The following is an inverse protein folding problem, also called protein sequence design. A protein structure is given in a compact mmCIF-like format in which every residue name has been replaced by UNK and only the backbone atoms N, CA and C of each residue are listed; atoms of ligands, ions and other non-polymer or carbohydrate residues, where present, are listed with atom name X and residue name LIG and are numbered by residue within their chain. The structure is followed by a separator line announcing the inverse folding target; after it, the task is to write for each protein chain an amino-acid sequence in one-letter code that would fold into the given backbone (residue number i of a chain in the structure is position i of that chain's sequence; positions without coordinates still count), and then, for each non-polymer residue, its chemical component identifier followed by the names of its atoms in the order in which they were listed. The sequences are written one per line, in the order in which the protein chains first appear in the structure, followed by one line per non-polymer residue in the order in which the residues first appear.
data_IF_320592598812
#
_entry.id   IF_320592598812
#
_cell.length_a   1.000
_cell.length_b   1.000
_cell.length_c   1.000
_cell.angle_alpha   90.00
_cell.angle_beta   90.00
_cell.angle_gamma   90.00
#
_symmetry.space_group_name_H-M   'P 1'
#
loop_
_entity.id
_entity.type
_entity.pdbx_description
1 polymer ?
#
# COMPACT_ATOMS: atom_id res chain seq x y z
N UNK A 1 -19.01 -41.05 57.67
CA UNK A 1 -19.81 -39.67 57.45
C UNK A 1 -18.49 -38.62 56.04
N UNK A 2 -18.75 -38.26 55.02
CA UNK A 2 -18.95 -37.91 53.94
C UNK A 2 -19.42 -36.11 54.38
N UNK A 3 -18.76 -35.71 53.52
CA UNK A 3 -19.56 -34.08 53.27
C UNK A 3 -19.39 -33.12 54.58
N UNK A 4 -18.30 -32.61 54.30
CA UNK A 4 -17.42 -31.31 54.87
C UNK A 4 -16.32 -30.70 53.81
N UNK A 5 -15.66 -31.21 52.84
CA UNK A 5 -14.63 -30.79 52.39
C UNK A 5 -14.55 -30.32 50.98
N UNK A 6 -15.73 -30.25 50.28
CA UNK A 6 -15.80 -30.32 49.10
C UNK A 6 -16.31 -28.41 48.71
N UNK A 7 -16.72 -27.68 49.63
CA UNK A 7 -17.40 -26.56 49.43
C UNK A 7 -16.70 -25.45 49.43
N UNK A 8 -15.50 -25.31 50.20
CA UNK A 8 -14.64 -24.11 50.74
C UNK A 8 -13.33 -24.22 49.28
N UNK A 9 -12.57 -25.40 49.28
CA UNK A 9 -11.72 -25.40 47.48
C UNK A 9 -12.50 -24.90 46.74
N UNK A 10 -14.04 -25.10 46.23
CA UNK A 10 -14.52 -25.00 45.26
C UNK A 10 -14.77 -23.05 45.69
N UNK A 11 -14.90 -22.46 46.40
CA UNK A 11 -15.22 -21.27 46.62
C UNK A 11 -14.42 -19.92 46.20
N UNK A 12 -12.67 -20.96 46.81
CA UNK A 12 -11.74 -20.40 46.41
C UNK A 12 -11.09 -19.96 45.32
N UNK A 13 -12.02 -21.16 44.24
CA UNK A 13 -11.16 -21.55 42.76
C UNK A 13 -12.46 -20.18 42.15
N UNK A 14 -13.80 -20.36 42.36
CA UNK A 14 -14.61 -19.34 42.42
C UNK A 14 -14.73 -18.00 42.21
N UNK A 15 -14.03 -17.33 43.42
CA UNK A 15 -13.80 -16.28 43.71
C UNK A 15 -12.17 -15.88 43.14
N UNK A 16 -11.50 -16.75 42.63
CA UNK A 16 -9.80 -16.22 41.84
C UNK A 16 -10.20 -16.13 40.10
N UNK A 17 -11.97 -17.02 39.66
CA UNK A 17 -12.12 -17.15 37.75
C UNK A 17 -12.91 -15.29 38.28
N UNK A 18 -13.18 -14.49 39.16
CA UNK A 18 -13.41 -13.12 38.75
C UNK A 18 -12.24 -12.24 39.27
N UNK A 19 -11.80 -11.25 38.27
CA UNK A 19 -10.23 -10.84 38.42
C UNK A 19 -9.22 -11.10 37.53
N UNK A 20 -9.26 -12.15 37.05
CA UNK A 20 -8.51 -12.32 35.65
C UNK A 20 -9.17 -12.44 34.23
N UNK A 21 -10.16 -10.96 33.86
CA UNK A 21 -9.72 -10.21 32.81
C UNK A 21 -8.54 -9.67 32.90
N UNK A 22 -7.35 -10.71 32.49
CA UNK A 22 -6.06 -10.32 31.69
C UNK A 22 -6.46 -10.10 30.46
N UNK A 23 -7.03 -9.06 30.50
CA UNK A 23 -7.15 -8.15 29.19
C UNK A 23 -5.98 -9.19 27.81
N UNK A 24 -6.87 -9.77 27.59
CA UNK A 24 -5.75 -10.33 26.37
C UNK A 24 -5.46 -8.95 25.63
N UNK A 25 -4.25 -8.85 25.63
CA UNK A 25 -3.36 -7.39 24.55
C UNK A 25 -4.04 -8.04 23.43
N UNK A 26 -5.15 -7.55 22.38
CA UNK A 26 -5.83 -7.70 21.48
C UNK A 26 -4.63 -7.78 20.52
N UNK A 27 -4.01 -9.24 20.36
CA UNK A 27 -3.23 -9.74 19.77
C UNK A 27 -3.49 -8.51 18.70
N UNK A 28 -2.82 -7.48 18.19
CA UNK A 28 -3.12 -6.65 16.51
C UNK A 28 -3.19 -7.26 15.68
N UNK A 29 -4.47 -7.70 14.90
CA UNK A 29 -4.71 -8.89 14.24
C UNK A 29 -3.93 -8.58 12.81
N UNK A 30 -2.86 -9.83 12.90
CA UNK A 30 -1.44 -9.74 12.38
C UNK A 30 -1.74 -9.68 10.47
N UNK A 31 -2.97 -9.77 10.39
CA UNK A 31 -3.33 -9.84 8.58
C UNK A 31 -4.23 -8.43 8.58
N UNK A 32 -4.13 -7.43 7.88
CA UNK A 32 -5.01 -6.61 7.20
C UNK A 32 -6.18 -6.93 6.59
N UNK A 33 -7.51 -6.94 6.28
CA UNK A 33 -7.99 -7.29 5.61
C UNK A 33 -8.35 -6.29 4.47
N UNK A 34 -8.09 -5.97 3.16
CA UNK A 34 -8.53 -5.54 1.86
C UNK A 34 -9.98 -6.18 1.64
N UNK A 35 -10.56 -4.86 1.48
CA UNK A 35 -12.09 -4.96 0.59
C UNK A 35 -11.76 -4.02 -0.74
N UNK A 36 -12.38 -4.29 -1.38
CA UNK A 36 -12.33 -3.91 -2.99
C UNK A 36 -13.48 -3.22 -3.23
N UNK A 37 -13.59 -1.90 -3.65
CA UNK A 37 -14.65 -1.22 -3.18
C UNK A 37 -15.32 -1.17 -4.72
N UNK A 38 -16.51 -1.56 -4.91
CA UNK A 38 -17.99 -1.46 -5.95
C UNK A 38 -17.27 -3.31 -6.40
N UNK A 39 -16.18 -4.07 -5.87
CA UNK A 39 -15.58 -4.76 -6.85
C UNK A 39 -14.02 -4.59 -7.07
N UNK A 40 -13.28 -4.49 -7.86
CA UNK A 40 -12.35 -3.66 -8.44
C UNK A 40 -12.65 -2.93 -9.66
N UNK A 41 -11.99 -1.67 -9.43
CA UNK A 41 -12.60 -0.49 -9.71
C UNK A 41 -10.96 0.10 -11.54
N UNK A 42 -9.90 -1.14 -11.23
CA UNK A 42 -8.99 -0.60 -12.06
C UNK A 42 -9.22 -0.89 -13.74
N UNK A 43 -9.84 -1.85 -13.97
CA UNK A 43 -10.10 -2.68 -15.61
C UNK A 43 -11.45 -2.93 -15.48
N UNK A 44 -11.99 -3.73 -14.84
CA UNK A 44 -13.52 -3.84 -14.64
C UNK A 44 -14.88 -3.44 -14.30
N UNK A 45 -15.96 -3.44 -14.79
CA UNK A 45 -17.08 -2.29 -14.50
C UNK A 45 -17.60 -2.98 -12.95
N UNK A 46 -17.51 -1.98 -12.64
CA UNK A 46 -18.01 -1.54 -11.49
C UNK A 46 -19.45 -2.46 -10.54
N UNK A 47 -19.54 -3.19 -9.53
CA UNK A 47 -20.95 -3.42 -9.30
C UNK A 47 -20.79 -4.51 -9.83
N UNK A 48 -20.08 -5.94 -11.00
CA UNK A 48 -20.79 -6.49 -11.55
C UNK A 48 -19.51 -8.32 -11.14
N UNK A 49 -20.60 -9.70 -11.40
CA UNK A 49 -19.53 -10.28 -11.38
C UNK A 49 -18.13 -10.57 -11.95
N UNK A 50 -17.48 -9.86 -12.93
CA UNK A 50 -16.53 -9.56 -13.50
C UNK A 50 -15.52 -8.89 -12.63
N UNK A 51 -16.00 -7.73 -11.87
CA UNK A 51 -15.15 -7.01 -10.93
C UNK A 51 -15.33 -7.93 -9.58
N UNK A 52 -16.18 -8.85 -9.19
CA UNK A 52 -16.15 -9.69 -7.84
C UNK A 52 -15.11 -10.75 -7.93
N UNK A 53 -15.06 -11.17 -9.22
CA UNK A 53 -14.40 -12.69 -9.67
C UNK A 53 -13.19 -12.22 -9.88
N UNK A 54 -12.92 -11.20 -10.12
CA UNK A 54 -11.17 -10.42 -10.36
C UNK A 54 -10.58 -10.16 -8.74
N UNK A 55 -11.38 -9.42 -7.84
CA UNK A 55 -10.87 -9.03 -6.71
C UNK A 55 -10.66 -10.35 -5.58
N UNK A 56 -11.80 -11.68 -6.01
CA UNK A 56 -11.25 -12.76 -5.71
C UNK A 56 -9.88 -13.13 -5.79
N UNK A 57 -9.78 -13.56 -6.90
CA UNK A 57 -8.47 -13.90 -7.69
C UNK A 57 -7.73 -12.60 -7.50
N UNK A 58 -7.31 -11.49 -6.88
CA UNK A 58 -6.28 -10.86 -6.40
C UNK A 58 -6.27 -10.99 -5.38
N UNK A 59 -7.30 -11.91 -4.19
CA UNK A 59 -7.09 -12.42 -3.07
C UNK A 59 -7.13 -11.49 -1.72
N UNK A 60 -8.35 -10.05 -2.23
CA UNK A 60 -8.98 -9.66 -0.99
C UNK A 60 -9.73 -10.46 0.09
N UNK A 61 -10.08 -9.73 0.93
CA UNK A 61 -10.87 -10.34 1.84
C UNK A 61 -12.17 -10.28 2.15
N UNK A 62 -12.83 -9.00 1.41
CA UNK A 62 -14.43 -8.44 1.42
C UNK A 62 -14.10 -7.92 0.11
N UNK A 63 -15.64 -7.40 -0.31
CA UNK A 63 -16.27 -6.24 -1.09
C UNK A 63 -16.63 -5.37 -0.47
N UNK A 64 -17.39 -4.22 -0.81
CA UNK A 64 -18.14 -3.07 -0.76
C UNK A 64 -18.72 -3.15 -2.38
N UNK A 65 -20.27 -3.17 -1.91
CA UNK A 65 -21.19 -3.35 -2.80
C UNK A 65 -22.74 -1.98 -2.38
N UNK A 66 -22.77 -1.47 -3.48
CA UNK A 66 -23.81 -0.53 -3.35
C UNK A 66 -25.30 -0.85 -3.84
N UNK A 67 -26.09 -1.29 -3.16
CA UNK A 67 -27.63 -1.66 -2.88
C UNK A 67 -28.61 -0.28 -3.33
N UNK A 68 -29.50 -1.09 -3.92
CA UNK A 68 -30.61 -0.02 -4.62
C UNK A 68 -31.71 -0.86 -4.80
N UNK A 69 -33.00 -0.23 -5.24
CA UNK A 69 -34.21 -1.26 -5.34
C UNK A 69 -35.04 -0.76 -6.42
N UNK A 70 -35.54 -1.40 -7.27
CA UNK A 70 -36.48 -1.44 -8.52
C UNK A 70 -37.52 -0.92 -8.00
N UNK A 71 -38.32 -0.29 -9.03
CA UNK A 71 -39.81 -0.54 -8.63
C UNK A 71 -40.87 -1.73 -8.76
N UNK A 72 -40.07 -2.75 -8.62
CA UNK A 72 -41.02 -4.19 -8.32
C UNK A 72 -40.03 -4.39 -7.00
N UNK A 73 -39.54 -3.78 -6.05
CA UNK A 73 -38.85 -3.78 -5.07
C UNK A 73 -37.68 -5.09 -5.16
N UNK A 74 -37.46 -4.63 -5.52
CA UNK A 74 -35.91 -5.85 -6.39
C UNK A 74 -34.79 -5.28 -5.96
N UNK A 75 -33.89 -5.73 -4.95
CA UNK A 75 -32.38 -5.30 -4.70
C UNK A 75 -31.43 -5.62 -5.40
N UNK A 76 -30.85 -4.56 -5.85
CA UNK A 76 -29.62 -4.84 -7.27
C UNK A 76 -28.59 -3.64 -7.15
N UNK A 77 -27.12 -4.39 -7.41
CA UNK A 77 -26.59 -3.59 -7.31
C UNK A 77 -26.22 -2.44 -7.82
N UNK A 78 -26.08 -1.11 -7.69
CA UNK A 78 -26.05 0.27 -8.62
C UNK A 78 -25.55 1.18 -7.72
N UNK A 79 -24.48 1.51 -7.76
CA UNK A 79 -23.67 2.86 -7.27
C UNK A 79 -24.43 4.45 -7.31
N UNK A 80 -25.34 4.48 -8.76
CA UNK A 80 -26.06 6.20 -9.08
C UNK A 80 -27.74 5.53 -8.82
N UNK A 81 -28.51 6.74 -8.51
CA UNK A 81 -30.00 6.46 -8.71
C UNK A 81 -30.58 6.36 -10.02
N UNK A 82 -29.22 6.27 -11.14
CA UNK A 82 -30.30 5.90 -12.90
C UNK A 82 -29.03 5.20 -12.96
N UNK A 83 -29.45 4.16 -14.04
CA UNK A 83 -28.57 3.03 -14.89
C UNK A 83 -27.71 3.53 -15.95
N UNK A 84 -27.98 5.01 -15.97
CA UNK A 84 -27.09 6.02 -17.15
C UNK A 84 -25.70 5.67 -17.59
N UNK A 85 -24.71 5.94 -16.47
CA UNK A 85 -23.42 5.98 -16.91
C UNK A 85 -22.86 4.36 -16.54
N UNK A 86 -23.56 3.76 -16.36
CA UNK A 86 -22.65 2.27 -16.09
C UNK A 86 -23.43 0.91 -16.47
N UNK A 87 -24.45 1.44 -17.53
CA UNK A 87 -25.62 0.54 -18.60
C UNK A 87 -25.37 0.79 -19.93
N UNK A 88 -26.12 0.65 -20.74
CA UNK A 88 -26.58 0.95 -22.32
C UNK A 88 -27.82 1.63 -22.04
N UNK A 89 -28.54 1.13 -20.43
CA UNK A 89 -29.63 2.05 -20.87
C UNK A 89 -30.22 3.09 -20.37
N UNK A 90 -30.90 3.36 -20.05
CA UNK A 90 -31.65 5.24 -19.40
C UNK A 90 -32.80 5.06 -18.42
N UNK A 91 -32.24 5.68 -17.18
CA UNK A 91 -34.03 5.39 -16.37
C UNK A 91 -33.05 5.68 -15.00
N UNK A 92 -34.29 5.94 -13.92
CA UNK A 92 -33.83 6.24 -12.63
C UNK A 92 -34.63 4.87 -12.45
N UNK A 93 -33.27 4.01 -11.12
CA UNK A 93 -33.38 2.73 -11.16
C UNK A 93 -35.04 2.55 -9.92
N UNK A 94 -35.59 3.27 -9.76
CA UNK A 94 -36.68 3.28 -8.91
C UNK A 94 -37.73 3.49 -9.69
N UNK A 95 -37.99 3.67 -11.18
CA UNK A 95 -38.55 3.64 -12.18
C UNK A 95 -38.84 2.69 -12.96
N UNK A 96 -37.36 1.47 -12.72
CA UNK A 96 -37.54 0.33 -13.89
C UNK A 96 -37.69 -0.65 -12.66
N UNK A 97 -38.51 -1.86 -13.39
CA UNK A 97 -38.84 -2.96 -13.36
C UNK A 97 -37.55 -3.88 -13.55
N UNK A 98 -36.82 -4.57 -12.54
CA UNK A 98 -35.56 -5.65 -12.51
C UNK A 98 -35.66 -6.30 -13.97
N UNK A 99 -36.80 -6.86 -14.28
CA UNK A 99 -36.89 -7.73 -16.04
C UNK A 99 -36.41 -6.57 -17.17
N UNK A 100 -36.34 -5.02 -16.83
CA UNK A 100 -35.68 -4.29 -17.89
C UNK A 100 -34.45 -4.40 -17.56
N UNK A 101 -34.24 -3.84 -16.51
CA UNK A 101 -32.93 -3.35 -15.82
C UNK A 101 -31.96 -4.50 -16.50
N UNK A 102 -32.16 -5.99 -16.03
CA UNK A 102 -31.04 -6.76 -16.50
C UNK A 102 -30.89 -7.20 -18.16
N UNK A 103 -31.73 -6.35 -18.71
CA UNK A 103 -31.53 -6.72 -20.09
C UNK A 103 -30.40 -5.90 -20.68
N UNK A 104 -30.51 -4.85 -20.16
CA UNK A 104 -28.88 -3.63 -20.38
C UNK A 104 -27.58 -4.56 -19.71
N UNK A 105 -26.90 -4.21 -20.75
CA UNK A 105 -25.52 -4.61 -20.80
C UNK A 105 -24.66 -3.38 -19.81
N UNK A 106 -23.98 -3.90 -18.73
CA UNK A 106 -23.27 -3.23 -17.47
C UNK A 106 -22.05 -3.28 -17.48
N UNK A 107 -21.50 -3.56 -18.72
CA UNK A 107 -19.69 -3.83 -19.13
C UNK A 107 -19.13 -3.42 -19.97
N UNK A 108 -20.00 -3.38 -21.04
CA UNK A 108 -19.40 -2.84 -22.09
C UNK A 108 -18.65 -1.26 -22.45
N UNK A 109 -19.63 -0.02 -21.35
CA UNK A 109 -18.92 0.99 -20.96
C UNK A 109 -16.94 1.28 -20.34
N UNK A 110 -16.88 -0.10 -20.03
CA UNK A 110 -15.10 -0.62 -18.83
C UNK A 110 -14.72 -0.78 -20.64
N UNK A 111 -15.07 -1.73 -21.38
CA UNK A 111 -14.91 -2.42 -22.59
C UNK A 111 -15.13 -3.89 -23.19
N UNK A 112 -14.33 -3.84 -24.59
CA UNK A 112 -15.18 -5.03 -25.01
C UNK A 112 -15.58 -6.62 -24.36
N UNK A 113 -14.08 -6.83 -23.58
CA UNK A 113 -14.38 -7.88 -23.12
C UNK A 113 -15.35 -8.28 -21.81
N UNK A 114 -16.07 -7.19 -21.77
CA UNK A 114 -17.19 -7.19 -20.43
C UNK A 114 -18.63 -7.07 -21.01
N UNK A 115 -18.51 -7.31 -22.64
CA UNK A 115 -19.62 -7.40 -23.27
C UNK A 115 -20.63 -8.27 -22.59
N UNK A 116 -22.15 -8.31 -22.11
CA UNK A 116 -23.00 -9.33 -21.40
C UNK A 116 -23.20 -9.25 -20.25
N UNK A 117 -21.74 -8.84 -19.42
CA UNK A 117 -22.58 -7.81 -18.00
C UNK A 117 -23.89 -7.64 -17.55
N UNK A 118 -24.18 -7.90 -16.45
CA UNK A 118 -25.64 -7.36 -16.32
C UNK A 118 -25.23 -6.87 -14.90
N UNK A 119 -26.29 -6.01 -14.29
CA UNK A 119 -26.57 -5.39 -12.97
C UNK A 119 -26.96 -6.46 -12.20
N UNK A 120 -25.88 -6.87 -10.91
CA UNK A 120 -26.53 -8.32 -10.55
C UNK A 120 -27.95 -7.70 -9.07
N UNK A 121 -28.39 -9.06 -8.49
CA UNK A 121 -29.53 -8.87 -7.48
C UNK A 121 -28.68 -9.57 -6.33
N UNK A 122 -28.75 -8.58 -5.01
CA UNK A 122 -28.40 -8.77 -4.33
C UNK A 122 -28.06 -10.24 -3.63
N UNK A 123 -28.95 -11.33 -3.69
CA UNK A 123 -29.55 -12.25 -3.50
C UNK A 123 -28.49 -13.11 -4.18
N UNK A 124 -27.84 -12.93 -5.42
CA UNK A 124 -27.30 -13.51 -6.60
C UNK A 124 -25.83 -13.48 -5.54
N UNK A 125 -25.02 -12.16 -5.44
CA UNK A 125 -24.60 -11.40 -4.28
C UNK A 125 -23.88 -12.08 -3.54
N UNK A 126 -24.63 -12.30 -2.38
CA UNK A 126 -24.80 -12.97 -1.06
C UNK A 126 -24.26 -14.22 -1.26
N UNK A 127 -25.10 -15.24 -2.30
CA UNK A 127 -24.77 -16.37 -2.03
C UNK A 127 -23.22 -16.41 -3.06
N UNK A 128 -22.87 -16.03 -3.63
CA UNK A 128 -21.79 -15.92 -4.21
C UNK A 128 -20.53 -15.36 -3.02
N UNK A 129 -20.66 -14.43 -2.21
CA UNK A 129 -19.97 -13.90 -1.34
C UNK A 129 -20.07 -15.21 0.00
N UNK A 130 -21.41 -15.76 0.04
CA UNK A 130 -21.27 -17.03 0.91
C UNK A 130 -20.08 -18.10 0.49
N UNK A 131 -20.49 -18.52 -0.89
CA UNK A 131 -19.68 -19.82 -1.42
C UNK A 131 -18.16 -19.77 -1.33
N UNK A 132 -17.72 -17.96 -1.58
CA UNK A 132 -16.33 -17.69 -1.93
C UNK A 132 -16.02 -17.34 -0.61
N UNK A 133 -16.56 -17.37 0.61
CA UNK A 133 -16.20 -16.73 1.83
C UNK A 133 -15.60 -15.52 2.02
N UNK A 134 -16.27 -14.77 1.48
CA UNK A 134 -15.57 -13.56 1.37
C UNK A 134 -16.74 -12.08 1.97
N UNK A 135 -16.21 -11.35 2.87
CA UNK A 135 -16.89 -10.52 3.70
C UNK A 135 -17.49 -9.33 2.84
N UNK A 136 -18.85 -8.99 2.97
CA UNK A 136 -19.22 -7.60 2.41
C UNK A 136 -19.42 -6.54 3.44
N UNK A 137 -19.13 -5.44 2.79
CA UNK A 137 -19.74 -3.83 3.36
C UNK A 137 -20.56 -3.76 2.26
N UNK A 138 -21.99 -3.79 3.05
CA UNK A 138 -23.35 -3.22 2.25
C UNK A 138 -23.85 -1.78 2.58
N UNK A 139 -23.41 -0.90 1.43
CA UNK A 139 -23.43 0.51 0.89
C UNK A 139 -24.99 0.82 0.74
N UNK A 140 -26.03 0.82 1.57
CA UNK A 140 -27.29 1.60 1.19
C UNK A 140 -27.55 2.93 0.64
N UNK A 141 -27.83 2.93 -0.60
CA UNK A 141 -27.80 4.54 -1.02
C UNK A 141 -29.42 5.24 -0.77
N UNK A 142 -30.68 4.58 -0.49
CA UNK A 142 -31.81 4.56 -0.19
C UNK A 142 -32.29 4.38 1.25
N UNK A 143 -33.84 4.92 1.53
CA UNK A 143 -34.27 4.87 3.08
C UNK A 143 -35.27 3.58 2.73
N UNK A 144 -35.75 2.58 3.52
CA UNK A 144 -37.18 1.99 3.30
C UNK A 144 -37.08 0.87 3.07
N UNK A 145 -35.29 0.31 2.78
CA UNK A 145 -34.98 -1.33 2.32
C UNK A 145 -34.46 -2.35 3.20
N UNK A 146 -34.33 -1.50 4.40
CA UNK A 146 -33.26 -1.70 5.36
C UNK A 146 -33.88 -3.31 6.23
N UNK A 147 -35.04 -3.30 6.39
CA UNK A 147 -35.58 -4.64 6.93
C UNK A 147 -35.67 -5.83 5.35
N UNK A 148 -35.51 -5.72 4.30
CA UNK A 148 -36.07 -6.11 3.75
C UNK A 148 -34.47 -6.76 3.15
N UNK A 149 -33.23 -5.83 3.38
CA UNK A 149 -31.73 -6.26 3.41
C UNK A 149 -31.66 -7.27 4.90
N UNK A 150 -31.96 -6.85 6.10
CA UNK A 150 -32.11 -7.84 6.96
C UNK A 150 -32.89 -9.24 6.69
N UNK A 151 -33.54 -9.37 6.38
CA UNK A 151 -34.36 -10.52 6.02
C UNK A 151 -33.27 -11.31 4.72
N UNK A 152 -32.77 -11.10 3.65
CA UNK A 152 -32.03 -11.62 3.27
C UNK A 152 -30.71 -11.70 3.77
N UNK A 153 -30.17 -11.38 4.91
CA UNK A 153 -28.62 -11.29 5.31
C UNK A 153 -29.01 -12.46 6.43
N UNK A 154 -30.33 -12.48 6.87
CA UNK A 154 -30.82 -14.14 7.58
C UNK A 154 -31.28 -14.75 6.95
N UNK A 155 -32.13 -15.04 5.98
CA UNK A 155 -31.65 -16.19 4.78
C UNK A 155 -31.06 -16.40 4.22
N UNK A 156 -29.62 -15.82 4.00
CA UNK A 156 -28.60 -16.45 3.79
C UNK A 156 -27.82 -16.56 4.74
N UNK A 157 -27.78 -16.21 5.61
CA UNK A 157 -26.97 -16.75 7.53
C UNK A 157 -25.59 -16.19 7.15
N UNK A 158 -25.80 -14.91 6.71
CA UNK A 158 -24.61 -14.18 6.63
C UNK A 158 -24.09 -12.68 7.67
N UNK A 159 -24.62 -12.59 8.57
CA UNK A 159 -24.45 -12.26 9.39
C UNK A 159 -23.23 -11.66 10.41
N UNK A 160 -22.48 -12.44 10.26
CA UNK A 160 -20.90 -12.55 10.59
C UNK A 160 -20.39 -12.24 9.36
N UNK A 161 -20.72 -12.20 8.24
CA UNK A 161 -20.36 -11.86 6.71
C UNK A 161 -19.73 -10.36 6.50
N UNK A 162 -20.71 -9.15 7.01
CA UNK A 162 -21.83 -8.42 6.70
C UNK A 162 -21.08 -7.28 7.15
N UNK A 163 -21.00 -6.26 6.75
CA UNK A 163 -20.90 -4.87 7.76
C UNK A 163 -21.83 -3.76 6.80
N UNK A 164 -22.10 -2.82 7.49
CA UNK A 164 -23.02 -2.14 7.13
C UNK A 164 -22.56 -1.10 7.00
N UNK A 165 -22.79 -0.02 5.92
CA UNK A 165 -21.68 1.54 5.77
C UNK A 165 -23.12 2.17 5.21
N UNK A 166 -23.22 3.37 4.95
CA UNK A 166 -24.38 4.36 4.45
C UNK A 166 -25.83 4.53 5.40
N UNK A 167 -26.43 4.74 4.78
CA UNK A 167 -27.71 5.34 5.78
C UNK A 167 -28.43 4.13 6.79
N UNK A 168 -27.63 2.53 6.71
CA UNK A 168 -27.96 1.63 7.80
C UNK A 168 -27.15 2.07 8.84
N UNK A 169 -25.85 2.67 8.97
CA UNK A 169 -25.45 3.11 9.83
C UNK A 169 -26.18 3.62 11.37
N UNK A 170 -26.89 4.45 10.79
CA UNK A 170 -28.19 4.86 11.99
C UNK A 170 -28.65 3.79 12.57
N UNK A 171 -29.02 2.25 12.05
CA UNK A 171 -29.91 1.54 12.50
C UNK A 171 -29.80 0.21 13.53
N UNK A 172 -28.05 0.41 12.98
CA UNK A 172 -27.19 -0.82 14.19
C UNK A 172 -27.58 -1.09 15.41
N UNK A 173 -27.60 0.08 16.34
CA UNK A 173 -27.54 0.00 17.54
C UNK A 173 -29.09 0.28 18.10
N UNK A 174 -30.23 0.47 17.53
CA UNK A 174 -31.43 0.89 18.35
C UNK A 174 -32.48 -0.76 18.12
N UNK A 175 -32.70 -1.36 17.31
CA UNK A 175 -33.38 -2.69 17.07
C UNK A 175 -33.30 -3.67 16.71
N UNK A 176 -31.75 -3.90 16.17
CA UNK A 176 -31.43 -5.61 15.49
C UNK A 176 -30.89 -6.52 16.61
N UNK A 177 -30.89 -6.42 17.66
CA UNK A 177 -29.77 -6.87 18.97
C UNK A 177 -28.38 -7.98 18.51
N UNK A 178 -27.92 -6.85 17.46
CA UNK A 178 -26.99 -7.11 17.07
C UNK A 178 -25.46 -6.67 18.18
N UNK A 179 -25.15 -7.83 18.64
CA UNK A 179 -24.21 -7.59 19.94
C UNK A 179 -22.69 -7.83 19.37
N UNK A 180 -22.00 -7.39 18.57
CA UNK A 180 -20.64 -7.75 18.14
C UNK A 180 -19.63 -6.50 17.70
N UNK A 181 -18.70 -6.85 17.53
CA UNK A 181 -17.46 -5.79 16.86
C UNK A 181 -18.02 -5.30 15.58
N UNK A 182 -17.60 -3.73 16.06
CA UNK A 182 -18.15 -2.88 15.03
C UNK A 182 -16.57 -2.50 13.38
N UNK A 183 -17.15 -2.05 12.65
CA UNK A 183 -16.16 -1.92 11.95
C UNK A 183 -16.19 -0.26 11.66
N UNK A 184 -15.45 0.77 12.11
CA UNK A 184 -15.24 2.12 12.09
C UNK A 184 -14.32 2.87 10.79
N UNK A 185 -14.98 3.73 10.37
CA UNK A 185 -13.97 4.03 9.18
C UNK A 185 -12.99 5.43 9.73
N UNK A 186 -12.06 5.69 9.61
CA UNK A 186 -11.56 7.33 9.42
C UNK A 186 -11.03 7.36 8.32
N UNK A 187 -10.70 8.45 7.97
CA UNK A 187 -9.67 9.63 7.29
C UNK A 187 -8.48 9.44 7.33
N UNK A 188 -7.38 8.77 6.55
CA UNK A 188 -5.98 8.84 6.51
C UNK A 188 -5.27 10.01 7.69
N UNK A 189 -6.04 11.02 7.64
CA UNK A 189 -5.47 12.27 8.79
C UNK A 189 -6.08 11.97 9.96
N UNK A 190 -7.01 11.45 9.98
CA UNK A 190 -7.46 11.22 11.48
C UNK A 190 -6.92 10.06 12.48
N UNK A 191 -6.16 9.24 11.83
CA UNK A 191 -6.19 7.72 12.47
C UNK A 191 -4.52 8.61 13.48
N UNK A 192 -4.98 8.15 14.74
CA UNK A 192 -3.53 8.19 15.14
C UNK A 192 -3.80 6.88 16.30
N UNK A 193 -2.33 6.51 17.09
CA UNK A 193 -2.26 5.29 17.48
C UNK A 193 -2.96 5.10 18.91
N UNK A 194 -3.92 5.96 19.57
CA UNK A 194 -4.20 6.18 20.68
C UNK A 194 -5.76 6.23 20.08
N UNK A 195 -6.29 6.50 18.76
CA UNK A 195 -7.48 6.29 18.53
C UNK A 195 -8.00 5.12 17.96
N UNK A 196 -6.82 3.90 17.28
CA UNK A 196 -6.76 2.52 16.96
C UNK A 196 -6.60 2.05 18.37
N UNK A 197 -5.88 2.22 19.55
CA UNK A 197 -5.98 1.19 20.69
C UNK A 197 -7.21 1.52 21.14
N UNK A 198 -8.02 2.89 21.65
CA UNK A 198 -9.25 2.84 21.96
C UNK A 198 -10.23 1.90 21.25
N UNK A 199 -10.07 1.81 19.74
CA UNK A 199 -11.62 1.62 19.36
C UNK A 199 -11.32 -0.36 19.37
N UNK A 200 -10.04 -0.29 19.53
CA UNK A 200 -9.90 -2.00 19.94
C UNK A 200 -10.31 -2.43 20.71
N UNK A 201 -9.63 -1.82 22.33
CA UNK A 201 -10.23 -1.70 23.56
C UNK A 201 -11.75 -1.72 23.80
N UNK A 202 -12.46 -1.13 22.86
CA UNK A 202 -13.92 -1.55 22.89
C UNK A 202 -14.38 -2.76 22.28
N UNK A 203 -13.82 -3.82 21.08
CA UNK A 203 -13.72 -4.92 20.86
C UNK A 203 -14.03 -4.58 19.33
N UNK A 204 -13.31 -3.45 19.24
CA UNK A 204 -14.29 -2.70 17.74
C UNK A 204 -13.13 -3.24 16.25
N UNK A 205 -13.34 -2.99 15.19
CA UNK A 205 -12.13 -3.15 14.14
C UNK A 205 -12.00 -1.26 13.52
N UNK A 206 -10.55 -1.32 13.25
CA UNK A 206 -10.51 0.04 12.81
C UNK A 206 -10.33 -0.11 11.52
N UNK A 207 -11.26 0.48 10.30
CA UNK A 207 -11.05 0.80 8.44
C UNK A 207 -10.19 2.03 8.18
N UNK A 208 -9.50 2.44 7.29
CA UNK A 208 -9.09 3.09 6.37
C UNK A 208 -9.94 3.31 5.06
N UNK A 209 -9.54 4.17 4.56
CA UNK A 209 -10.53 4.69 3.58
C UNK A 209 -9.12 5.00 1.63
N UNK A 210 -8.58 4.33 0.91
CA UNK A 210 -7.99 4.40 -0.38
C UNK A 210 -8.40 4.52 -1.42
N UNK A 211 -8.87 5.61 -1.69
CA UNK A 211 -9.91 6.03 -2.82
C UNK A 211 -9.46 6.85 -4.01
N UNK A 212 -9.03 6.82 -4.96
CA UNK A 212 -8.86 7.69 -6.49
C UNK A 212 -7.06 7.68 -6.53
N UNK A 213 -6.56 6.48 -6.00
CA UNK A 213 -5.08 6.16 -6.33
C UNK A 213 -4.47 5.54 -5.81
N UNK A 214 -3.82 4.85 -7.22
CA UNK A 214 -3.09 3.46 -7.18
C UNK A 214 -1.54 3.69 -6.52
N UNK A 215 -1.05 4.97 -6.50
CA UNK A 215 0.03 5.13 -6.61
C UNK A 215 0.47 4.43 -5.35
N UNK A 216 1.76 3.77 -5.31
CA UNK A 216 2.19 2.93 -4.25
C UNK A 216 2.21 4.00 -2.91
N UNK A 217 3.25 4.37 -3.50
CA UNK A 217 3.94 5.85 -2.02
C UNK A 217 2.93 6.71 -1.00
N UNK A 218 1.90 6.68 -1.92
CA UNK A 218 0.57 7.53 -1.37
C UNK A 218 0.13 6.21 -0.96
N UNK A 219 -0.11 5.09 -1.70
CA UNK A 219 -1.36 4.37 -0.83
C UNK A 219 -0.50 3.97 0.71
N UNK A 220 1.25 3.51 0.32
CA UNK A 220 1.71 3.07 1.68
C UNK A 220 1.65 4.25 2.73
N UNK A 221 1.97 5.02 2.63
CA UNK A 221 1.76 6.40 3.60
C UNK A 221 0.33 6.46 4.22
N UNK A 222 -0.39 5.94 3.95
CA UNK A 222 -1.97 6.23 4.11
C UNK A 222 -2.18 4.74 4.86
N UNK A 223 -1.67 3.57 4.52
CA UNK A 223 -1.41 2.13 5.17
C UNK A 223 -1.12 2.27 6.64
N UNK A 224 -1.87 2.67 7.74
CA UNK A 224 -1.42 2.49 8.89
C UNK A 224 -1.36 1.65 9.49
N UNK A 225 -0.37 1.26 10.78
CA UNK A 225 0.26 -0.24 11.00
C UNK A 225 -1.32 0.38 12.54
N UNK A 226 -1.87 -0.95 12.62
CA UNK A 226 -2.72 -1.35 13.36
C UNK A 226 -4.47 -1.13 12.73
N UNK A 227 -4.50 -0.43 12.00
CA UNK A 227 -5.85 -0.94 10.57
C UNK A 227 -6.47 -2.47 10.16
N UNK A 228 -7.66 -2.54 10.82
CA UNK A 228 -7.89 -4.02 10.72
C UNK A 228 -8.43 -4.39 8.61
N UNK A 229 -8.81 -3.05 8.88
CA UNK A 229 -9.73 -3.05 7.43
C UNK A 229 -8.77 -2.04 6.52
N UNK A 230 -9.16 -2.20 5.07
CA UNK A 230 -8.15 -1.38 4.38
C UNK A 230 -9.31 -0.97 3.00
N UNK A 231 -10.10 -0.08 3.06
CA UNK A 231 -10.98 0.06 1.89
C UNK A 231 -10.51 0.75 0.53
N UNK A 232 -10.80 -0.05 -0.94
CA UNK A 232 -9.88 0.51 -1.87
C UNK A 232 -10.39 0.38 -3.09
N UNK A 233 -10.43 1.74 -4.01
CA UNK A 233 -10.58 1.34 -5.44
C UNK A 233 -9.31 0.27 -6.17
N UNK A 234 -8.12 0.13 -5.38
CA UNK A 234 -6.80 -0.36 -6.87
C UNK A 234 -6.39 -1.22 -5.22
N UNK A 235 -7.57 -2.53 -5.47
CA UNK A 235 -7.06 -3.46 -4.38
C UNK A 235 -5.97 -4.34 -4.78
N UNK A 236 -5.31 -4.88 -5.97
CA UNK A 236 -4.30 -5.48 -6.36
C UNK A 236 -3.09 -4.69 -5.72
N UNK A 237 -3.02 -3.32 -5.93
CA UNK A 237 -2.22 -2.30 -5.33
C UNK A 237 -1.75 -2.66 -3.55
N UNK A 238 -2.59 -2.52 -3.33
CA UNK A 238 -2.74 -2.71 -1.77
C UNK A 238 -2.32 -4.80 -1.06
N UNK A 239 -3.18 -4.99 -1.93
CA UNK A 239 -2.37 -6.36 -1.68
C UNK A 239 -1.06 -6.59 -1.82
N UNK A 240 -0.13 -6.08 -3.20
CA UNK A 240 1.13 -6.62 -3.31
C UNK A 240 1.68 -5.80 -2.15
N UNK A 241 1.60 -4.13 -1.75
CA UNK A 241 1.83 -4.19 -0.46
C UNK A 241 1.85 -4.58 1.03
N UNK A 242 0.80 -5.02 1.27
CA UNK A 242 0.56 -6.13 2.01
C UNK A 242 1.48 -7.13 2.03
N UNK A 243 1.28 -8.05 1.21
CA UNK A 243 2.65 -9.14 0.77
C UNK A 243 3.60 -8.61 1.23
N UNK A 244 4.11 -7.40 0.64
CA UNK A 244 5.31 -7.25 0.74
C UNK A 244 5.72 -6.79 1.76
N UNK A 245 4.88 -6.53 3.34
CA UNK A 245 5.16 -6.07 4.76
C UNK A 245 5.00 -7.80 5.25
N UNK A 246 4.03 -8.64 4.99
CA UNK A 246 4.50 -10.19 5.72
C UNK A 246 5.46 -10.90 5.18
N UNK A 247 5.92 -10.82 4.11
CA UNK A 247 7.11 -11.62 3.92
C UNK A 247 8.43 -11.01 4.49
N UNK A 248 8.23 -9.98 5.00
CA UNK A 248 9.25 -9.07 5.79
C UNK A 248 8.82 -9.08 7.33
N UNK A 249 7.73 -10.00 8.06
CA UNK A 249 7.74 -9.79 9.44
C UNK A 249 8.91 -10.88 10.31
N UNK A 250 9.50 -11.08 11.00
CA UNK A 250 10.53 -12.05 11.60
C UNK A 250 9.38 -12.82 12.48
N UNK A 251 9.60 -14.18 12.63
CA UNK A 251 9.01 -14.83 13.50
C UNK A 251 9.42 -15.03 14.59
N UNK A 252 8.93 -14.19 15.45
CA UNK A 252 9.05 -14.73 16.63
C UNK A 252 9.55 -15.43 17.63
N UNK A 253 11.12 -15.08 18.37
CA UNK A 253 11.79 -15.70 19.11
C UNK A 253 11.74 -14.97 20.42
N UNK A 254 11.09 -14.85 21.39
CA UNK A 254 11.54 -14.78 23.12
C UNK A 254 12.64 -14.81 23.29
N UNK A 255 13.54 -13.68 23.75
CA UNK A 255 14.15 -13.74 24.57
C UNK A 255 14.37 -11.76 25.49
N UNK A 256 13.66 -11.66 25.99
CA UNK A 256 13.64 -10.18 26.72
C UNK A 256 14.71 -10.55 27.50
N UNK A 257 15.68 -9.96 27.74
CA UNK A 257 16.71 -9.33 28.58
C UNK A 257 18.07 -8.82 27.89
N UNK A 258 18.63 -7.70 28.31
CA UNK A 258 19.76 -7.35 28.10
C UNK A 258 20.48 -7.10 26.93
N UNK A 259 20.63 -6.07 26.07
CA UNK A 259 21.95 -5.37 25.82
C UNK A 259 22.79 -4.44 24.90
N UNK A 260 23.14 -3.45 25.55
CA UNK A 260 24.03 -2.15 24.88
C UNK A 260 24.15 -3.17 23.68
N UNK A 261 23.32 -2.74 22.27
CA UNK A 261 24.08 -3.75 21.25
C UNK A 261 25.80 -2.58 20.63
N UNK A 262 26.62 -3.90 20.71
CA UNK A 262 27.99 -3.44 20.16
C UNK A 262 27.57 -2.64 19.12
N UNK A 263 28.39 -1.59 18.51
CA UNK A 263 28.55 -1.26 17.30
C UNK A 263 29.64 -2.20 16.09
N UNK A 264 29.85 -3.46 16.56
CA UNK A 264 30.93 -4.60 16.12
C UNK A 264 29.72 -5.33 15.31
N UNK A 265 28.43 -5.43 15.74
CA UNK A 265 27.46 -6.77 15.05
C UNK A 265 26.96 -5.49 13.99
N UNK A 266 26.89 -4.63 13.68
CA UNK A 266 26.52 -3.58 13.23
C UNK A 266 26.83 -3.79 11.98
N UNK A 267 28.39 -3.21 11.94
CA UNK A 267 29.59 -3.36 10.80
C UNK A 267 29.23 -4.88 9.72
N UNK A 268 29.15 -6.06 10.33
CA UNK A 268 29.64 -7.21 9.57
C UNK A 268 27.93 -7.26 8.75
N UNK A 269 26.65 -7.07 9.29
CA UNK A 269 25.94 -6.94 8.50
C UNK A 269 25.34 -5.61 7.67
N UNK A 270 25.95 -4.82 7.60
CA UNK A 270 26.43 -4.00 6.68
C UNK A 270 27.35 -4.36 5.28
N UNK A 271 28.39 -4.86 6.00
CA UNK A 271 29.30 -5.82 4.76
C UNK A 271 28.80 -6.91 4.20
N UNK A 272 27.56 -7.58 4.66
CA UNK A 272 26.57 -8.33 4.14
C UNK A 272 25.87 -7.94 3.41
N UNK A 273 25.19 -6.84 3.38
CA UNK A 273 24.28 -6.28 2.47
C UNK A 273 24.99 -5.22 1.53
N UNK A 274 26.14 -5.21 1.76
CA UNK A 274 27.23 -4.61 0.41
C UNK A 274 27.53 -5.66 -0.51
N UNK A 275 27.91 -6.64 0.10
CA UNK A 275 28.07 -7.95 -0.62
C UNK A 275 26.94 -8.49 -1.36
N UNK A 276 25.97 -8.22 -0.57
CA UNK A 276 24.80 -8.83 -1.68
C UNK A 276 24.43 -7.68 -2.76
N UNK A 277 24.56 -6.15 -2.24
CA UNK A 277 24.51 -5.19 -3.54
C UNK A 277 25.40 -5.49 -4.66
N UNK A 278 26.78 -5.85 -4.75
CA UNK A 278 27.37 -6.78 -5.64
C UNK A 278 27.29 -7.92 -6.52
N UNK A 279 26.99 -8.48 -5.39
CA UNK A 279 27.23 -10.00 -5.86
C UNK A 279 25.59 -11.17 -5.67
N UNK A 280 24.86 -10.59 -5.17
CA UNK A 280 23.84 -10.98 -5.18
C UNK A 280 22.64 -10.70 -6.09
N UNK A 281 21.66 -11.08 -6.69
CA UNK A 281 20.55 -11.36 -7.63
C UNK A 281 19.70 -10.04 -7.84
N UNK A 282 19.29 -9.87 -8.74
CA UNK A 282 18.93 -7.86 -8.93
C UNK A 282 18.00 -7.47 -7.52
N UNK A 283 17.13 -8.18 -7.70
CA UNK A 283 16.06 -8.12 -6.45
C UNK A 283 16.65 -7.83 -5.34
N UNK A 284 17.42 -8.97 -4.48
CA UNK A 284 18.69 -9.26 -3.40
C UNK A 284 18.99 -7.90 -3.17
N UNK A 285 19.28 -7.26 -4.48
CA UNK A 285 20.95 -6.11 -4.64
C UNK A 285 19.69 -4.66 -4.34
N UNK A 286 18.59 -4.62 -4.55
CA UNK A 286 17.93 -3.85 -4.32
C UNK A 286 17.01 -4.11 -2.79
N UNK A 287 16.95 -4.90 -2.63
CA UNK A 287 16.60 -5.27 -1.34
C UNK A 287 17.40 -4.76 -0.35
N UNK A 288 18.64 -5.29 -1.12
CA UNK A 288 19.66 -4.82 0.57
C UNK A 288 19.95 -3.23 0.51
N UNK A 289 19.96 -2.75 -0.49
CA UNK A 289 19.85 -1.48 -0.78
C UNK A 289 18.71 -0.68 0.15
N UNK A 290 17.78 -1.11 -0.22
CA UNK A 290 16.54 -0.85 0.76
C UNK A 290 16.72 -0.67 2.12
N UNK A 291 17.35 -1.65 2.49
CA UNK A 291 17.13 -2.09 4.09
C UNK A 291 18.76 -0.90 4.46
N UNK A 292 20.05 -0.90 3.69
CA UNK A 292 20.93 0.03 3.83
C UNK A 292 20.43 0.90 4.25
N UNK A 293 19.39 1.97 3.25
CA UNK A 293 18.84 3.42 3.50
C UNK A 293 17.78 3.47 5.15
N UNK A 294 17.29 2.32 5.88
CA UNK A 294 17.02 2.30 6.99
C UNK A 294 18.03 1.83 8.19
N UNK A 295 18.69 1.97 7.93
CA UNK A 295 19.90 1.68 8.87
C UNK A 295 20.59 2.90 9.60
N UNK A 296 20.70 3.03 10.67
CA UNK A 296 21.59 5.04 11.45
C UNK A 296 22.23 5.59 10.09
N UNK A 297 22.67 6.33 9.88
CA UNK A 297 23.40 7.43 8.77
C UNK A 297 24.84 6.85 8.81
N UNK A 298 25.35 6.21 10.66
CA UNK A 298 26.33 6.87 10.97
C UNK A 298 27.56 5.10 10.08
N UNK A 299 26.70 4.13 9.63
CA UNK A 299 26.69 3.06 9.55
C UNK A 299 26.49 2.66 8.07
N UNK A 300 25.28 3.25 7.37
CA UNK A 300 24.88 3.01 6.41
C UNK A 300 25.73 4.50 5.26
N UNK A 301 25.63 5.44 5.36
CA UNK A 301 25.98 6.71 4.39
C UNK A 301 27.51 6.26 3.81
N UNK A 302 28.24 6.19 4.75
CA UNK A 302 29.68 5.95 3.93
C UNK A 302 30.09 4.63 3.21
N UNK A 303 29.49 3.19 3.66
CA UNK A 303 29.59 2.56 2.74
C UNK A 303 28.70 2.95 1.21
N UNK A 304 27.91 3.15 1.36
CA UNK A 304 26.94 3.57 0.18
C UNK A 304 27.87 4.47 -0.75
N UNK A 305 28.45 5.59 -0.15
CA UNK A 305 29.27 6.22 -0.56
C UNK A 305 30.37 5.74 -1.74
N UNK A 306 30.67 4.99 -0.99
CA UNK A 306 31.93 4.18 -1.89
C UNK A 306 31.40 2.96 -2.99
N UNK A 307 30.33 2.89 -2.27
CA UNK A 307 29.72 1.70 -4.11
C UNK A 307 29.08 2.95 -5.15
N UNK A 308 29.04 4.14 -4.98
CA UNK A 308 29.08 4.69 -6.39
C UNK A 308 30.22 4.93 -7.10
N UNK A 309 31.32 4.57 -6.74
CA UNK A 309 32.84 4.41 -7.15
C UNK A 309 32.98 3.24 -7.45
N UNK A 310 31.92 2.73 -7.17
CA UNK A 310 32.40 0.54 -7.62
C UNK A 310 32.71 0.65 -8.74
N UNK A 311 33.86 0.53 -9.64
CA UNK A 311 34.49 -0.09 -10.36
C UNK A 311 34.74 -1.82 -10.72
N UNK A 312 34.19 -2.25 -11.20
CA UNK A 312 33.80 -3.72 -11.43
C UNK A 312 35.43 -4.41 -11.37
N UNK A 313 36.28 -4.42 -10.12
CA UNK A 313 37.20 -5.21 -10.03
C UNK A 313 37.44 -6.55 -10.45
N UNK A 314 38.20 -7.25 -11.27
CA UNK A 314 38.18 -8.81 -11.61
C UNK A 314 39.22 -9.47 -10.68
N UNK A 315 39.34 -8.87 -9.87
CA UNK A 315 40.37 -9.82 -8.26
C UNK A 315 39.94 -9.07 -7.45
N UNK A 316 39.47 -10.10 -5.88
CA UNK A 316 40.91 -10.17 -5.54
C UNK A 316 39.95 -11.21 -3.91
N UNK A 317 40.20 -12.66 -3.96
CA UNK A 317 40.45 -13.31 -2.31
C UNK A 317 39.39 -12.84 -1.47
N UNK A 318 39.03 -14.06 -0.99
CA UNK A 318 38.66 -14.56 0.58
C UNK A 318 39.18 -15.80 0.97
N UNK A 319 39.96 -15.83 1.95
CA UNK A 319 40.70 -16.76 2.75
C UNK A 319 40.34 -18.13 3.19
N UNK A 320 38.68 -17.72 3.51
CA UNK A 320 38.13 -18.84 3.45
C UNK A 320 37.31 -19.99 3.03
N UNK A 321 37.56 -19.52 1.47
CA UNK A 321 37.46 -21.19 0.76
C UNK A 321 38.31 -21.94 0.78
N UNK A 322 39.20 -21.99 1.64
CA UNK A 322 39.88 -23.41 1.56
C UNK A 322 39.30 -24.58 2.34
N UNK A 323 38.12 -24.54 3.23
CA UNK A 323 37.59 -25.23 3.93
C UNK A 323 36.73 -25.93 3.62
N UNK A 324 36.11 -25.15 2.45
CA UNK A 324 34.85 -25.60 1.59
C UNK A 324 35.62 -26.03 0.18
N UNK A 325 36.60 -26.90 -0.06
CA UNK A 325 37.22 -27.02 -1.51
C UNK A 325 36.51 -28.90 -1.68
N UNK A 326 35.98 -29.23 -1.06
CA UNK A 326 35.52 -30.87 -1.08
C UNK A 326 33.94 -31.14 -1.73
N UNK A 327 33.43 -29.74 -1.46
CA UNK A 327 32.03 -30.06 -2.61
C UNK A 327 32.06 -28.35 -2.99
N UNK A 328 32.35 -28.53 -4.55
CA UNK A 328 31.67 -27.56 -5.63
C UNK A 328 31.68 -27.91 -6.47
N UNK A 329 30.37 -27.57 -7.28
CA UNK A 329 29.82 -27.11 -8.24
C UNK A 329 29.90 -26.21 -8.82
N UNK A 330 30.56 -25.65 -10.10
CA UNK A 330 30.76 -24.25 -10.15
C UNK A 330 30.01 -23.62 -10.16
N UNK A 331 28.67 -22.87 -9.37
CA UNK A 331 28.08 -22.04 -9.70
C UNK A 331 28.60 -20.77 -10.08
N UNK A 332 28.26 -20.51 -11.63
CA UNK A 332 28.23 -19.20 -12.54
C UNK A 332 27.91 -17.99 -11.25
N UNK A 333 28.61 -17.13 -10.97
CA UNK A 333 28.60 -15.75 -10.40
C UNK A 333 27.69 -14.88 -11.22
N UNK A 334 26.64 -14.81 -11.02
CA UNK A 334 26.24 -14.19 -12.18
C UNK A 334 25.90 -12.56 -10.84
N UNK A 335 27.18 -11.89 -11.75
CA UNK A 335 27.37 -10.16 -11.15
C UNK A 335 26.77 -9.42 -11.91
N UNK A 336 25.82 -8.72 -10.92
CA UNK A 336 25.46 -7.25 -11.13
C UNK A 336 25.93 -6.36 -12.21
N UNK A 337 26.04 -5.90 -13.50
CA UNK A 337 26.21 -4.99 -13.75
C UNK A 337 26.60 -3.43 -12.89
N UNK A 338 28.02 -3.11 -12.66
CA UNK A 338 28.11 -1.84 -11.91
C UNK A 338 27.50 -1.09 -12.03
N UNK A 339 26.54 -0.51 -12.86
CA UNK A 339 26.02 0.64 -13.21
C UNK A 339 24.57 -0.13 -12.17
N UNK A 340 24.26 -0.65 -12.10
CA UNK A 340 23.12 -1.31 -11.03
C UNK A 340 23.20 -1.23 -9.85
N UNK A 341 24.20 -1.44 -8.72
CA UNK A 341 25.00 -1.12 -7.87
C UNK A 341 25.11 0.34 -7.76
N UNK A 342 25.71 1.19 -8.51
CA UNK A 342 25.43 2.04 -8.24
C UNK A 342 24.27 3.11 -8.75
N UNK A 343 23.43 2.40 -9.12
CA UNK A 343 22.13 3.39 -9.06
C UNK A 343 21.06 2.91 -7.86
N UNK A 344 21.20 1.72 -7.52
CA UNK A 344 21.16 0.79 -6.06
C UNK A 344 21.53 2.11 -4.88
N UNK A 345 22.68 2.25 -5.17
CA UNK A 345 23.58 3.25 -3.87
C UNK A 345 23.26 4.26 -3.98
N UNK A 346 22.76 5.12 -4.84
CA UNK A 346 22.50 6.54 -5.20
C UNK A 346 20.72 6.37 -4.95
N UNK A 347 20.59 5.86 -4.93
CA UNK A 347 18.68 5.51 -4.31
C UNK A 347 18.42 5.46 -2.92
N UNK A 348 19.65 4.45 -2.71
CA UNK A 348 19.74 4.92 -0.97
C UNK A 348 19.98 6.15 -0.49
N UNK A 349 21.26 6.53 -0.90
CA UNK A 349 21.33 7.64 -0.40
C UNK A 349 20.10 8.61 -0.46
N UNK A 350 19.64 9.02 -1.33
CA UNK A 350 18.65 9.36 -1.71
C UNK A 350 17.61 9.31 -0.41
N UNK A 351 17.42 8.40 -0.03
CA UNK A 351 16.21 7.82 1.06
C UNK A 351 16.66 7.78 2.36
N UNK A 352 18.14 7.99 2.73
CA UNK A 352 18.72 8.44 3.54
C UNK A 352 19.11 10.06 4.07
N UNK A 353 18.95 10.57 3.22
CA UNK A 353 18.69 12.29 2.96
C UNK A 353 20.23 12.59 4.01
N UNK A 354 21.01 11.69 3.47
CA UNK A 354 22.55 12.72 4.80
C UNK A 354 23.01 13.64 3.83
N UNK A 355 23.27 14.61 3.94
CA UNK A 355 24.09 15.73 3.33
C UNK A 355 25.55 15.71 3.07
N UNK A 356 25.94 14.56 3.69
CA UNK A 356 27.48 13.53 3.67
C UNK A 356 27.74 13.05 2.11
N UNK A 357 26.19 12.78 1.54
CA UNK A 357 25.88 12.16 -0.34
C UNK A 357 26.23 13.04 -1.30
N UNK A 358 25.85 14.23 -0.81
CA UNK A 358 25.40 15.18 -1.61
C UNK A 358 26.82 15.49 -3.10
N UNK A 359 28.02 15.70 -2.16
CA UNK A 359 29.27 15.71 -3.28
C UNK A 359 29.61 14.76 -3.87
N UNK A 360 29.82 13.49 -3.36
CA UNK A 360 29.96 12.38 -3.70
C UNK A 360 29.02 12.02 -5.23
N UNK A 361 27.57 12.15 -5.10
CA UNK A 361 26.62 11.76 -5.67
C UNK A 361 26.60 13.04 -7.07
N UNK A 362 27.09 13.99 -6.81
CA UNK A 362 27.51 15.23 -8.11
C UNK A 362 28.58 14.99 -8.64
N UNK A 363 29.53 14.17 -8.36
CA UNK A 363 30.84 13.43 -9.16
C UNK A 363 30.41 12.54 -9.53
N UNK A 364 29.32 11.83 -9.56
CA UNK A 364 28.91 10.93 -10.71
C UNK A 364 27.86 11.27 -11.59
N UNK A 365 27.76 12.71 -11.86
CA UNK A 365 26.78 13.18 -12.96
C UNK A 365 26.95 13.64 -14.23
N UNK A 366 28.73 12.75 -13.93
CA UNK A 366 29.48 12.92 -15.59
C UNK A 366 29.36 11.74 -16.21
N UNK A 367 28.26 10.84 -16.20
CA UNK A 367 28.41 9.47 -16.48
C UNK A 367 27.62 10.11 -17.81
N UNK A 368 27.86 8.80 -18.33
CA UNK A 368 26.78 9.02 -20.63
C UNK A 368 25.83 7.99 -19.92
N UNK A 369 25.57 7.44 -18.70
CA UNK A 369 24.19 6.69 -18.32
C UNK A 369 23.11 7.41 -18.14
N UNK A 370 22.19 7.63 -18.80
CA UNK A 370 20.98 8.83 -19.12
C UNK A 370 20.58 7.75 -17.24
N UNK A 371 19.82 6.85 -17.13
CA UNK A 371 19.80 6.26 -16.07
C UNK A 371 19.79 6.16 -14.68
N UNK A 372 21.41 6.15 -14.81
CA UNK A 372 22.06 6.52 -14.03
C UNK A 372 22.01 8.03 -13.35
N UNK A 373 21.94 8.98 -14.23
CA UNK A 373 22.13 10.39 -14.37
C UNK A 373 20.87 10.89 -13.46
N UNK A 374 19.97 10.13 -14.05
CA UNK A 374 18.24 10.31 -13.76
C UNK A 374 18.00 9.74 -12.13
N UNK A 375 18.82 8.79 -11.30
CA UNK A 375 18.70 8.19 -10.20
C UNK A 375 19.41 9.06 -8.94
N UNK A 376 20.77 9.87 -9.45
CA UNK A 376 21.37 10.68 -9.27
C UNK A 376 20.62 11.90 -8.63
N UNK A 377 19.98 12.65 -9.94
CA UNK A 377 19.13 13.74 -9.67
C UNK A 377 17.97 13.40 -8.20
N UNK A 378 16.87 12.15 -8.99
CA UNK A 378 16.35 11.77 -7.84
C UNK A 378 16.65 12.00 -6.57
N UNK A 379 17.83 11.42 -6.27
CA UNK A 379 18.47 11.22 -5.14
C UNK A 379 19.05 12.72 -4.58
N UNK A 380 19.24 13.20 -5.03
CA UNK A 380 19.64 14.88 -5.12
C UNK A 380 18.56 15.66 -4.59
N UNK A 381 17.45 15.26 -6.10
CA UNK A 381 15.51 16.24 -5.47
C UNK A 381 15.26 15.52 -3.77
N UNK A 382 15.40 14.43 -3.14
CA UNK A 382 15.38 13.63 -2.11
C UNK A 382 16.00 14.56 -0.85
N UNK A 383 16.95 14.64 -0.97
CA UNK A 383 18.16 15.27 -0.02
C UNK A 383 18.24 16.60 -0.05
N UNK A 384 17.76 17.30 -0.87
CA UNK A 384 17.66 18.72 -1.21
C UNK A 384 17.81 19.82 -0.40
N UNK A 385 19.33 19.61 -0.94
CA UNK A 385 20.62 20.51 -0.28
C UNK A 385 20.76 21.58 -1.36
N UNK A 386 21.23 22.99 -0.72
CA UNK A 386 21.53 23.78 -1.84
C UNK A 386 22.79 23.91 -2.40
N UNK A 387 23.31 23.01 -2.15
CA UNK A 387 24.71 22.76 -2.53
C UNK A 387 24.36 22.18 -4.29
N UNK A 388 22.87 21.80 -4.38
CA UNK A 388 23.02 20.81 -5.58
C UNK A 388 22.38 21.85 -6.71
N UNK A 389 22.27 23.35 -6.41
CA UNK A 389 21.40 24.12 -7.58
C UNK A 389 22.27 24.86 -8.39
N UNK A 390 23.71 24.63 -8.56
CA UNK A 390 24.91 25.32 -9.57
C UNK A 390 24.69 24.02 -10.95
N UNK A 391 24.71 22.92 -10.10
CA UNK A 391 24.33 21.25 -11.08
C UNK A 391 23.59 21.21 -11.84
N UNK A 392 22.51 21.37 -11.27
CA UNK A 392 20.89 20.66 -11.76
C UNK A 392 20.39 21.88 -12.65
N UNK A 393 20.85 23.23 -11.57
CA UNK A 393 21.00 24.31 -13.35
C UNK A 393 21.77 24.06 -14.80
N UNK A 394 22.60 23.79 -14.29
CA UNK A 394 23.71 23.09 -15.30
C UNK A 394 22.57 22.13 -16.38
N UNK A 395 22.23 21.21 -15.77
CA UNK A 395 22.12 20.10 -15.97
C UNK A 395 20.49 20.49 -16.87
N UNK A 396 19.57 21.26 -16.44
CA UNK A 396 18.36 21.45 -17.07
C UNK A 396 19.00 22.62 -18.46
N UNK A 397 19.28 22.86 -18.63
CA UNK A 397 19.77 23.48 -19.90
C UNK A 397 20.62 22.97 -20.88
N UNK A 398 21.88 21.60 -20.05
CA UNK A 398 22.57 21.08 -21.24
C UNK A 398 22.54 19.73 -21.19
N UNK A 399 21.99 19.10 -20.42
CA UNK A 399 21.80 17.60 -20.74
C UNK A 399 20.25 17.25 -22.05
N UNK A 400 21.03 16.20 -22.78
CA UNK A 400 20.18 16.10 -24.09
C UNK A 400 19.05 15.28 -23.94
N UNK A 401 19.24 14.41 -22.74
CA UNK A 401 17.79 13.44 -21.95
C UNK A 401 16.97 14.75 -21.60
N UNK A 402 15.79 14.44 -21.95
CA UNK A 402 14.76 15.49 -21.41
C UNK A 402 14.21 15.20 -20.45
N UNK A 403 14.18 13.30 -19.83
CA UNK A 403 13.91 12.99 -18.96
C UNK A 403 14.97 13.37 -17.24
N UNK A 404 15.66 13.58 -17.82
CA UNK A 404 16.89 14.29 -17.21
C UNK A 404 16.89 15.77 -16.51
N UNK A 405 16.52 16.30 -17.61
CA UNK A 405 16.16 17.92 -17.45
C UNK A 405 14.96 18.35 -16.68
N UNK A 406 13.86 17.36 -16.80
CA UNK A 406 12.90 17.20 -16.09
C UNK A 406 12.68 17.00 -14.67
N UNK A 407 13.84 15.61 -14.47
CA UNK A 407 14.16 15.65 -12.77
C UNK A 407 15.09 16.74 -12.08
N UNK A 408 15.36 17.19 -13.51
CA UNK A 408 16.52 18.82 -12.21
C UNK A 408 15.78 19.55 -12.49
N UNK A 409 14.48 20.17 -13.25
CA UNK A 409 13.72 20.87 -13.37
C UNK A 409 12.61 20.98 -11.73
N UNK A 410 12.20 19.61 -11.09
CA UNK A 410 11.79 18.93 -10.16
C UNK A 410 12.38 19.16 -9.01
N UNK A 411 13.91 19.06 -8.85
CA UNK A 411 14.73 18.90 -8.06
C UNK A 411 15.04 20.22 -7.55
N UNK A 412 14.93 21.19 -8.47
CA UNK A 412 15.18 23.27 -8.66
C UNK A 412 13.97 23.19 -7.03
N UNK A 413 12.81 22.80 -7.56
CA UNK A 413 11.87 22.95 -6.89
C UNK A 413 11.39 22.30 -5.75
N UNK A 414 12.54 21.45 -5.16
CA UNK A 414 12.14 20.89 -3.99
C UNK A 414 12.88 21.64 -2.90
N UNK A 415 14.04 22.32 -3.81
CA UNK A 415 15.30 22.62 -2.72
C UNK A 415 14.53 24.29 -2.69
N UNK A 416 14.21 24.89 -3.62
CA UNK A 416 13.44 25.90 -3.75
C UNK A 416 14.30 27.28 -3.39
N UNK A 417 15.89 27.33 -3.90
CA UNK A 417 16.68 27.93 -3.95
C UNK A 417 16.32 29.26 -5.31
N UNK A 418 16.45 30.33 -4.63
CA UNK A 418 15.74 31.97 -5.68
C UNK A 418 16.72 31.69 -7.40
N UNK A 419 18.08 31.30 -6.95
CA UNK A 419 18.87 31.45 -7.62
C UNK A 419 18.52 30.64 -9.24
N UNK A 420 17.87 29.49 -8.91
CA UNK A 420 17.27 28.68 -9.85
C UNK A 420 15.78 29.44 -10.95
N UNK A 421 15.63 30.26 -10.05
CA UNK A 421 13.97 30.96 -11.19
C UNK A 421 14.51 31.16 -12.63
N UNK A 422 15.66 31.95 -12.81
CA UNK A 422 16.00 32.37 -13.86
C UNK A 422 16.15 31.19 -14.94
N UNK A 423 17.18 29.91 -14.37
CA UNK A 423 17.15 29.03 -15.02
C UNK A 423 15.82 28.32 -15.42
N UNK A 424 14.90 27.98 -14.63
CA UNK A 424 13.75 27.38 -14.86
C UNK A 424 12.88 28.62 -16.23
N UNK A 425 12.29 29.59 -15.86
CA UNK A 425 12.30 30.45 -16.50
C UNK A 425 12.76 30.64 -17.94
N UNK A 426 14.33 30.61 -18.20
CA UNK A 426 14.54 29.82 -19.67
C UNK A 426 14.19 28.60 -20.20
N UNK A 427 14.68 27.59 -19.02
CA UNK A 427 13.56 26.40 -19.87
C UNK A 427 12.19 26.22 -19.98
N UNK A 428 11.45 26.74 -19.50
CA UNK A 428 10.37 27.22 -19.73
C UNK A 428 10.33 27.36 -21.24
N UNK A 429 10.83 28.61 -21.55
CA UNK A 429 10.65 29.49 -23.15
C UNK A 429 11.25 28.63 -24.04
N UNK A 430 12.54 28.40 -23.51
CA UNK A 430 13.42 27.49 -24.98
C UNK A 430 13.33 26.18 -25.11
N UNK A 431 12.69 25.37 -24.02
CA UNK A 431 13.19 23.93 -23.67
C UNK A 431 12.49 23.26 -24.97
N UNK A 432 12.75 22.25 -26.21
CA UNK A 432 11.95 21.57 -27.49
C UNK A 432 11.22 20.88 -26.62
N UNK A 433 11.04 20.02 -25.09
CA UNK A 433 10.25 19.17 -24.58
C UNK A 433 8.74 19.79 -23.68
N UNK A 434 8.27 19.51 -24.15
CA UNK A 434 6.85 19.83 -22.99
C UNK A 434 6.76 19.61 -22.00
N UNK A 435 7.30 18.09 -21.41
CA UNK A 435 7.35 17.34 -20.25
C UNK A 435 8.24 18.63 -19.41
N UNK A 436 9.42 18.72 -19.78
CA UNK A 436 10.56 19.76 -19.15
C UNK A 436 9.87 21.24 -19.08
N UNK A 437 8.93 21.83 -20.33
CA UNK A 437 8.58 22.80 -19.66
C UNK A 437 7.55 23.12 -18.63
N UNK A 438 6.35 21.73 -18.97
CA UNK A 438 5.48 21.24 -17.45
C UNK A 438 6.18 21.40 -16.43
N UNK A 439 7.35 20.64 -16.48
CA UNK A 439 7.88 20.51 -14.99
C UNK A 439 8.30 21.89 -14.44
N UNK A 440 8.61 22.77 -15.12
CA UNK A 440 9.35 23.96 -14.99
C UNK A 440 8.22 24.94 -14.74
N UNK A 441 7.00 24.77 -15.78
CA UNK A 441 5.74 26.01 -14.93
C UNK A 441 5.34 25.22 -13.79
N UNK A 442 5.11 24.17 -13.03
CA UNK A 442 4.68 23.35 -12.29
C UNK A 442 5.53 23.80 -10.78
N UNK A 443 7.52 23.71 -11.03
CA UNK A 443 8.46 24.23 -10.23
C UNK A 443 8.21 25.59 -9.92
N UNK A 444 7.64 26.71 -10.76
CA UNK A 444 8.02 28.20 -11.09
C UNK A 444 6.11 28.28 -10.08
N UNK A 445 5.54 27.91 -9.87
CA UNK A 445 4.11 27.61 -9.29
C UNK A 445 4.19 27.51 -7.63
N UNK A 446 5.24 26.90 -7.16
CA UNK A 446 5.82 26.69 -5.99
C UNK A 446 6.26 28.20 -5.29
N UNK A 447 5.85 28.04 -4.11
CA UNK A 447 6.88 29.21 -2.93
C UNK A 447 8.49 28.59 -3.06
N UNK A 448 9.23 29.89 -3.37
CA UNK A 448 10.28 30.19 -3.29
C UNK A 448 11.34 30.82 -2.25
#
# INVERSE_FOLDING_TARGET
MLNKLSCKIFLIILVFIIHSSTAIPAELSKNIIIIARHGSLEDTPENTFAAFEKAINIGVGGLEIDVRKTKDDKLILMHDDTIDRTTDGKGYVNKLFYDEIKQYDAGAWKGEEFVGEKAPLLSDVLQFAKEKNIKIILNVKENGIEQKILSFIREYDMINQIYFGGRLDAIRNTEIGIQGAQLIFFQPGELTNDIIEFVHEKHNHVGTSLFGTDNRDKMEERMIKGVDVILTDYPSVAIDLLHYKTTNEPKNKKIKNELQMEMNGNIEQVNVLIDTMIHGPPDNSRMAALILSALPQELSTHPLIELLTYKKTRKRFNPIKKIISIFKKEEKEILIPAIIVKRNAAWSLGLIKDKRAVIPLIKQLETDDSELKREITLALKRIADKQTVPILNKILLSEEDPYVRYDAARALGEIKDSHSIYTLITALKNDNNWMVKGGCAGTLGKNW
#
